data_IF_923709076256
#
_entry.id   IF_923709076256
#
_cell.length_a   1.000
_cell.length_b   1.000
_cell.length_c   1.000
_cell.angle_alpha   90.00
_cell.angle_beta   90.00
_cell.angle_gamma   90.00
#
_symmetry.space_group_name_H-M   'P 1'
#
loop_
_entity.id
_entity.type
_entity.pdbx_description
1 polymer ?
#
# COMPACT_ATOMS: atom_id res chain seq x y z
N UNK A 1 15.40 10.39 2.00
CA UNK A 1 15.46 10.30 0.68
C UNK A 1 14.32 10.91 -0.55
N UNK A 2 14.44 11.42 -1.11
CA UNK A 2 13.47 12.14 -2.22
C UNK A 2 12.62 11.65 -3.30
N UNK A 3 11.98 11.72 -3.50
CA UNK A 3 11.48 10.94 -4.92
C UNK A 3 12.54 11.67 -6.42
N UNK A 4 12.50 10.86 -7.35
CA UNK A 4 13.59 10.86 -8.63
C UNK A 4 13.02 12.41 -8.73
N UNK A 5 13.91 12.97 -9.08
CA UNK A 5 13.68 14.77 -9.76
C UNK A 5 12.92 14.90 -10.82
N UNK A 6 12.46 13.84 -11.79
CA UNK A 6 11.68 14.34 -12.90
C UNK A 6 10.26 13.48 -12.60
N UNK A 7 10.05 13.25 -11.55
CA UNK A 7 8.88 12.60 -11.21
C UNK A 7 7.30 13.34 -12.04
N UNK A 8 7.34 14.57 -11.76
CA UNK A 8 6.76 15.75 -11.68
C UNK A 8 6.53 16.02 -13.50
N UNK A 9 7.44 16.09 -14.04
CA UNK A 9 7.54 15.64 -15.31
C UNK A 9 6.53 14.76 -16.33
N UNK A 10 7.17 13.71 -15.51
CA UNK A 10 6.89 11.86 -16.07
C UNK A 10 5.12 11.62 -15.45
N UNK A 11 4.77 12.12 -14.19
CA UNK A 11 3.01 12.36 -14.01
C UNK A 11 2.39 13.34 -15.08
N UNK A 12 2.89 14.33 -15.60
CA UNK A 12 2.11 14.54 -17.11
C UNK A 12 1.93 13.96 -18.41
N UNK A 13 2.37 12.85 -18.45
CA UNK A 13 2.42 11.73 -19.67
C UNK A 13 1.63 10.60 -19.05
N UNK A 14 1.24 10.82 -17.52
CA UNK A 14 0.35 9.08 -17.35
C UNK A 14 -0.83 9.12 -18.42
N UNK A 15 -1.18 7.72 -19.03
CA UNK A 15 -2.61 7.14 -19.11
C UNK A 15 -1.99 6.43 -18.51
N UNK A 16 -3.86 5.97 -17.63
CA UNK A 16 -4.38 4.84 -17.11
C UNK A 16 -4.21 3.78 -18.29
N UNK A 17 -3.72 2.88 -17.89
CA UNK A 17 -4.26 1.69 -18.94
C UNK A 17 -5.39 0.60 -18.01
N UNK A 18 -6.17 0.26 -18.91
CA UNK A 18 -7.33 -0.75 -18.83
C UNK A 18 -6.78 -2.15 -18.89
N UNK A 19 -6.40 -2.86 -17.94
CA UNK A 19 -6.01 -4.34 -17.96
C UNK A 19 -6.91 -5.04 -17.28
N UNK A 20 -7.63 -6.41 -17.34
CA UNK A 20 -8.54 -6.88 -16.52
C UNK A 20 -7.63 -7.07 -15.44
N UNK A 21 -7.06 -7.60 -15.23
CA UNK A 21 -6.21 -7.06 -13.30
C UNK A 21 -6.55 -6.18 -12.68
N UNK A 22 -6.53 -5.06 -13.57
CA UNK A 22 -7.26 -3.67 -12.65
C UNK A 22 -8.67 -3.61 -12.34
N UNK A 23 -9.34 -4.34 -13.97
CA UNK A 23 -10.62 -4.68 -13.37
C UNK A 23 -11.24 -4.94 -12.04
N UNK A 24 -10.41 -6.52 -11.88
CA UNK A 24 -10.43 -7.14 -10.26
C UNK A 24 -10.09 -6.56 -9.47
N UNK A 25 -9.18 -5.61 -9.39
CA UNK A 25 -8.67 -4.74 -8.30
C UNK A 25 -9.54 -3.27 -7.94
N UNK A 26 -10.18 -2.50 -8.75
CA UNK A 26 -11.01 -1.48 -8.77
C UNK A 26 -12.59 -2.30 -8.09
N UNK A 27 -12.89 -3.44 -8.89
CA UNK A 27 -13.94 -4.12 -8.08
C UNK A 27 -13.93 -4.82 -6.80
N UNK A 28 -12.86 -5.24 -6.40
CA UNK A 28 -12.71 -5.79 -5.15
C UNK A 28 -12.06 -4.79 -3.91
N UNK A 29 -11.58 -3.69 -4.50
CA UNK A 29 -10.93 -2.76 -3.58
C UNK A 29 -11.89 -2.06 -2.36
N UNK A 30 -13.20 -1.76 -3.04
CA UNK A 30 -14.34 -1.17 -1.93
C UNK A 30 -15.23 -2.53 -1.23
N UNK A 31 -14.77 -3.65 -1.23
CA UNK A 31 -15.23 -4.16 -0.70
C UNK A 31 -13.90 -5.08 0.18
N UNK A 32 -13.07 -5.19 0.37
CA UNK A 32 -12.03 -5.34 1.14
C UNK A 32 -11.83 -3.82 2.33
N UNK A 33 -12.00 -2.71 1.85
CA UNK A 33 -12.15 -1.61 2.15
C UNK A 33 -13.17 -1.76 3.86
N UNK A 34 -14.09 -1.93 3.27
CA UNK A 34 -15.63 -2.22 3.79
C UNK A 34 -15.37 -3.50 4.67
N UNK A 35 -14.64 -4.13 4.42
CA UNK A 35 -14.37 -5.05 5.54
C UNK A 35 -13.65 -5.04 6.64
N UNK A 36 -12.43 -4.32 5.78
CA UNK A 36 -11.47 -3.67 7.23
C UNK A 36 -11.46 -2.72 7.97
N UNK A 37 -12.78 -1.63 7.36
CA UNK A 37 -13.07 -0.95 8.59
C UNK A 37 -14.34 -1.85 9.27
N UNK A 38 -15.39 -2.49 8.77
CA UNK A 38 -15.84 -3.22 10.04
C UNK A 38 -15.58 -4.09 11.19
N UNK A 39 -14.37 -4.59 10.54
CA UNK A 39 -13.53 -6.12 10.83
C UNK A 39 -12.57 -6.11 11.95
N UNK A 40 -11.67 -5.09 11.44
CA UNK A 40 -10.46 -4.80 11.84
C UNK A 40 -10.58 -3.35 12.75
N UNK A 41 -10.92 -3.54 14.13
CA UNK A 41 -11.17 -2.62 14.91
C UNK A 41 -10.67 -3.00 15.87
N UNK A 42 -9.50 -1.90 16.72
CA UNK A 42 -8.98 -1.79 17.79
C UNK A 42 -9.32 -1.04 19.04
N UNK A 43 -9.70 -0.98 20.46
CA UNK A 43 -8.74 -2.15 20.32
C UNK A 43 -9.61 -3.75 20.63
N UNK A 44 -10.65 -3.88 19.98
CA UNK A 44 -10.92 -5.10 20.21
C UNK A 44 -11.15 -6.16 18.96
N UNK A 45 -10.12 -5.87 18.17
CA UNK A 45 -9.58 -6.69 17.30
C UNK A 45 -9.52 -8.20 17.17
N UNK A 46 -10.45 -8.97 16.94
CA UNK A 46 -10.13 -10.45 16.86
C UNK A 46 -9.40 -10.70 16.05
N UNK A 47 -8.49 -12.49 16.76
CA UNK A 47 -7.33 -12.82 15.88
C UNK A 47 -8.18 -13.68 14.50
N UNK A 48 -8.92 -14.13 14.54
CA UNK A 48 -9.47 -14.80 13.19
C UNK A 48 -9.95 -14.00 12.41
N UNK A 49 -11.04 -12.47 12.70
CA UNK A 49 -10.98 -10.80 11.52
C UNK A 49 -9.25 -10.88 10.92
N UNK A 50 -8.44 -10.80 12.23
CA UNK A 50 -7.55 -10.29 11.39
C UNK A 50 -6.92 -11.06 10.55
N UNK A 51 -6.87 -12.77 10.87
CA UNK A 51 -6.01 -13.72 9.87
C UNK A 51 -7.17 -13.59 8.68
N UNK A 52 -7.82 -13.44 8.92
CA UNK A 52 -9.15 -13.29 7.22
C UNK A 52 -8.26 -11.90 6.73
N UNK A 53 -8.25 -10.79 7.62
CA UNK A 53 -7.55 -9.84 6.73
C UNK A 53 -6.36 -10.06 5.99
N UNK A 54 -5.54 -10.78 6.88
CA UNK A 54 -4.23 -11.17 5.80
C UNK A 54 -4.19 -11.99 4.77
N UNK A 55 -5.10 -13.06 4.90
CA UNK A 55 -5.96 -14.04 4.07
C UNK A 55 -6.20 -12.84 2.71
N UNK A 56 -7.50 -12.03 2.22
CA UNK A 56 -7.43 -11.24 1.82
C UNK A 56 -6.69 -10.88 0.81
N UNK A 57 -5.54 -9.81 2.13
CA UNK A 57 -4.33 -9.33 1.63
C UNK A 57 -3.70 -9.50 0.44
N UNK A 58 -3.57 -11.09 0.68
CA UNK A 58 -2.41 -12.20 0.54
C UNK A 58 -3.44 -12.45 -1.42
N UNK A 59 -4.28 -12.78 -1.14
CA UNK A 59 -5.36 -12.89 -2.22
C UNK A 59 -5.64 -11.94 -3.22
N UNK A 60 -5.49 -10.51 -2.40
CA UNK A 60 -5.41 -9.47 -3.47
C UNK A 60 -4.30 -9.04 -4.06
N UNK A 61 -3.16 -9.96 -4.64
CA UNK A 61 -2.00 -10.21 -5.55
C UNK A 61 -0.90 -9.46 -4.46
N UNK A 62 -0.82 -10.39 -3.21
CA UNK A 62 0.86 -10.41 -2.84
C UNK A 62 1.98 -11.43 -3.66
N UNK A 63 2.89 -10.95 -3.61
CA UNK A 63 4.38 -11.54 -4.48
C UNK A 63 4.86 -12.81 -4.15
N UNK A 64 4.51 -12.48 -2.89
CA UNK A 64 4.74 -13.87 -1.62
C UNK A 64 3.78 -15.06 -1.12
N UNK A 65 4.24 -15.93 -1.00
CA UNK A 65 3.33 -16.94 -0.38
C UNK A 65 3.16 -16.44 0.99
N UNK A 66 1.74 -16.78 1.88
CA UNK A 66 1.85 -16.39 3.24
C UNK A 66 2.01 -17.81 3.97
N UNK A 67 2.68 -17.47 4.84
CA UNK A 67 3.54 -18.34 5.88
C UNK A 67 2.69 -18.21 7.11
N UNK A 68 1.55 -18.86 7.66
CA UNK A 68 0.61 -18.56 8.46
C UNK A 68 2.06 -18.92 10.10
N UNK A 69 2.98 -19.53 10.14
CA UNK A 69 3.77 -19.85 11.56
C UNK A 69 3.52 -18.19 11.95
N UNK A 70 3.59 -17.06 10.87
CA UNK A 70 4.02 -15.75 11.40
C UNK A 70 2.33 -15.21 12.27
N UNK A 71 1.58 -16.34 12.41
CA UNK A 71 0.22 -15.82 13.61
C UNK A 71 0.63 -15.75 14.11
N UNK A 72 1.21 -16.38 14.69
CA UNK A 72 1.91 -16.33 16.79
C UNK A 72 2.09 -15.11 16.98
N UNK A 73 2.21 -14.17 16.04
CA UNK A 73 2.59 -12.55 16.30
C UNK A 73 1.57 -11.86 16.69
N UNK A 74 0.40 -12.34 16.42
CA UNK A 74 -0.85 -11.31 16.71
C UNK A 74 -0.70 -10.79 18.12
N UNK A 75 -0.55 -10.89 19.12
CA UNK A 75 -0.18 -10.07 19.96
C UNK A 75 0.07 -8.82 19.67
N UNK A 76 1.69 -9.48 19.26
CA UNK A 76 2.16 -8.10 19.42
C UNK A 76 1.91 -6.86 18.63
N UNK A 77 1.54 -7.64 16.93
CA UNK A 77 0.60 -6.88 16.34
C UNK A 77 -1.01 -5.80 16.68
N UNK A 78 -1.65 -6.51 17.59
CA UNK A 78 -2.46 -6.11 17.66
C UNK A 78 -2.00 -4.32 18.58
N UNK A 79 -1.12 -5.21 19.72
CA UNK A 79 -0.74 -3.77 20.43
C UNK A 79 -0.04 -2.48 19.57
N UNK A 80 0.68 -2.98 18.39
CA UNK A 80 1.20 -2.36 17.80
C UNK A 80 -0.22 -1.11 17.49
N UNK A 81 -1.05 -1.83 16.74
CA UNK A 81 -2.09 -1.53 15.32
C UNK A 81 -3.04 -0.50 16.85
N UNK A 82 -3.09 -0.79 17.90
CA UNK A 82 -3.99 -0.22 19.15
C UNK A 82 -3.28 0.98 19.20
N UNK A 83 -1.90 1.31 19.37
CA UNK A 83 -1.29 2.17 19.97
C UNK A 83 -0.95 3.22 18.71
N UNK A 84 -1.20 2.71 17.47
CA UNK A 84 -1.17 3.55 16.27
C UNK A 84 -1.85 4.10 15.69
N UNK A 85 -3.66 3.39 16.32
CA UNK A 85 -4.55 4.25 16.35
C UNK A 85 -4.57 5.41 17.20
N UNK A 86 -3.89 5.72 18.27
CA UNK A 86 -3.84 6.83 18.90
C UNK A 86 -2.61 7.97 18.38
N UNK A 87 -1.88 7.57 17.69
CA UNK A 87 -0.27 7.84 17.20
C UNK A 87 -1.06 8.59 15.71
N UNK A 88 -0.42 9.81 15.54
CA UNK A 88 -0.30 10.28 13.83
C UNK A 88 0.59 9.77 13.08
N UNK A 89 1.98 9.02 13.87
CA UNK A 89 2.98 8.84 13.14
C UNK A 89 2.85 6.92 13.69
N UNK A 90 3.64 6.23 12.43
CA UNK A 90 4.17 5.01 12.23
C UNK A 90 5.77 4.75 12.59
N UNK A 91 6.28 3.94 13.56
CA UNK A 91 7.32 3.62 13.72
C UNK A 91 8.05 2.52 13.16
N UNK A 92 8.77 2.12 13.07
CA UNK A 92 9.60 1.36 12.63
C UNK A 92 9.30 -0.04 13.77
N UNK A 93 9.41 0.09 14.92
CA UNK A 93 9.22 -0.94 15.34
C UNK A 93 7.62 -1.61 15.38
N UNK A 94 7.00 -0.79 15.74
CA UNK A 94 5.78 -0.73 14.99
C UNK A 94 5.12 -1.64 13.67
N UNK A 95 6.03 -1.01 12.72
CA UNK A 95 5.77 -1.73 11.20
C UNK A 95 6.62 -3.12 11.36
N UNK A 96 7.60 -3.40 12.33
CA UNK A 96 8.11 -4.77 12.40
C UNK A 96 7.00 -6.05 13.15
N UNK A 97 6.64 -5.51 14.10
CA UNK A 97 5.33 -6.41 14.75
C UNK A 97 4.14 -6.65 13.89
N UNK A 98 3.71 -5.31 13.36
CA UNK A 98 2.72 -6.05 12.40
C UNK A 98 3.06 -6.83 11.41
N UNK A 99 4.42 -6.42 11.07
CA UNK A 99 4.71 -7.19 9.56
C UNK A 99 4.94 -8.51 9.74
N UNK A 100 5.50 -9.12 11.24
CA UNK A 100 5.78 -9.85 11.44
C UNK A 100 4.59 -10.91 11.55
N UNK A 101 3.33 -10.26 11.93
CA UNK A 101 1.99 -11.36 11.45
C UNK A 101 1.84 -11.33 10.21
N UNK A 102 1.76 -10.30 9.61
CA UNK A 102 1.22 -10.39 8.03
C UNK A 102 2.25 -11.32 7.25
N UNK A 103 3.21 -12.29 8.04
CA UNK A 103 3.91 -12.98 6.75
C UNK A 103 5.07 -12.61 6.55
N UNK A 104 5.53 -11.68 6.86
CA UNK A 104 7.19 -11.17 6.70
C UNK A 104 6.98 -10.53 5.82
N UNK A 105 6.17 -10.01 4.99
CA UNK A 105 6.21 -9.07 3.38
C UNK A 105 5.96 -7.64 3.64
N UNK A 106 6.60 -6.84 3.81
CA UNK A 106 6.71 -5.82 3.34
C UNK A 106 5.45 -5.18 2.30
N UNK A 107 5.57 -5.53 1.66
CA UNK A 107 4.56 -5.25 0.33
C UNK A 107 2.98 -5.95 0.90
N UNK A 108 2.47 -6.69 1.43
CA UNK A 108 1.32 -7.24 2.31
C UNK A 108 0.98 -6.61 3.19
N UNK A 109 2.32 -6.06 3.76
CA UNK A 109 1.63 -5.26 5.26
C UNK A 109 1.43 -4.07 4.96
N UNK A 110 2.25 -3.30 3.74
CA UNK A 110 1.79 -1.72 3.08
C UNK A 110 0.42 -2.33 2.76
N UNK A 111 -0.27 -3.08 2.29
CA UNK A 111 -1.58 -2.89 1.81
C UNK A 111 -2.63 -3.23 2.42
N UNK A 112 -2.45 -4.26 3.90
CA UNK A 112 -2.56 -4.50 4.78
C UNK A 112 -3.31 -2.82 5.81
N UNK A 113 -2.19 -2.29 6.32
CA UNK A 113 -2.36 -0.91 6.53
C UNK A 113 -3.37 0.29 5.39
N UNK A 114 -2.75 0.03 4.25
CA UNK A 114 -3.82 0.89 3.50
C UNK A 114 -5.73 0.33 3.85
N UNK A 115 -5.64 -0.93 4.27
CA UNK A 115 -6.71 -1.02 3.82
C UNK A 115 -7.66 -0.89 5.19
N UNK A 116 -6.63 -1.01 6.50
CA UNK A 116 -6.89 -0.67 7.91
C UNK A 116 -6.87 0.93 8.04
N UNK A 117 -6.36 1.68 7.33
CA UNK A 117 -6.68 3.41 7.35
C UNK A 117 -5.78 3.90 5.85
N UNK A 118 -6.97 4.11 5.03
CA UNK A 118 -6.40 4.49 3.28
C UNK A 118 -6.09 5.63 3.71
N UNK A 119 -6.30 6.89 4.62
CA UNK A 119 -5.99 7.86 4.68
C UNK A 119 -4.71 8.24 5.00
N UNK A 120 -4.20 7.21 5.94
CA UNK A 120 -2.59 7.69 6.19
C UNK A 120 -1.76 6.41 5.55
N UNK A 121 -2.05 5.42 4.95
CA UNK A 121 -1.15 4.35 4.52
C UNK A 121 -1.31 4.25 2.87
N UNK A 122 -0.05 4.04 1.91
CA UNK A 122 -0.40 3.85 0.91
C UNK A 122 0.43 2.79 0.81
N UNK A 123 -0.28 1.80 -0.47
CA UNK A 123 0.15 0.71 -1.01
C UNK A 123 1.83 0.79 -1.62
N UNK A 124 2.68 -0.25 -1.18
CA UNK A 124 4.18 -0.40 -1.06
C UNK A 124 4.09 -1.38 -2.33
N UNK A 125 4.71 -1.24 -3.69
CA UNK A 125 5.40 -2.26 -4.89
C UNK A 125 6.10 -2.05 -5.38
N UNK A 126 6.33 -2.82 -6.32
CA UNK A 126 7.97 -2.73 -6.88
C UNK A 126 7.49 -1.39 -8.29
N UNK A 127 6.55 -1.40 -8.88
CA UNK A 127 5.94 -0.09 -9.68
C UNK A 127 6.15 1.40 -8.77
N UNK A 128 5.39 0.78 -8.20
CA UNK A 128 5.86 2.30 -7.38
C UNK A 128 7.00 2.91 -6.81
N UNK A 129 7.87 1.67 -6.58
CA UNK A 129 9.47 2.12 -6.12
C UNK A 129 9.83 2.33 -7.50
N UNK A 130 9.76 1.87 -8.39
CA UNK A 130 10.58 2.36 -10.02
C UNK A 130 9.93 2.83 -10.13
N UNK A 131 8.22 3.73 -10.13
CA UNK A 131 8.67 5.20 -11.03
C UNK A 131 8.72 6.74 -9.83
N UNK A 132 8.84 6.11 -8.36
CA UNK A 132 9.54 7.10 -7.48
C UNK A 132 10.62 7.13 -7.45
N UNK A 133 11.41 5.61 -7.08
CA UNK A 133 12.62 6.30 -6.69
C UNK A 133 13.80 5.32 -8.09
N UNK A 134 13.42 4.74 -8.62
CA UNK A 134 13.83 4.15 -9.65
C UNK A 134 15.22 2.86 -9.35
N UNK A 135 14.19 2.50 -8.41
CA UNK A 135 14.17 0.77 -7.74
C UNK A 135 14.14 -0.33 -8.64
N UNK A 136 14.71 -0.92 -9.24
CA UNK A 136 14.23 -1.78 -9.99
C UNK A 136 14.38 -3.45 -9.09
N UNK A 137 15.67 -3.03 -8.38
CA UNK A 137 15.92 -4.52 -7.81
C UNK A 137 14.88 -4.50 -6.33
N UNK A 138 14.31 -5.92 -6.00
CA UNK A 138 14.30 -6.48 -4.41
C UNK A 138 15.05 -5.96 -3.55
N UNK A 139 16.07 -6.02 -3.36
CA UNK A 139 16.65 -5.37 -2.30
C UNK A 139 16.66 -3.84 -2.27
N UNK A 140 16.45 -3.14 -2.72
CA UNK A 140 16.56 -1.66 -3.39
C UNK A 140 15.29 -1.26 -2.20
N UNK A 141 14.36 -1.91 -3.01
CA UNK A 141 12.96 -1.35 -2.52
C UNK A 141 12.31 -1.84 -1.48
N UNK A 142 13.21 -3.11 -1.11
CA UNK A 142 12.42 -4.17 -0.21
C UNK A 142 13.00 -3.39 1.62
N UNK A 143 13.03 -2.14 2.05
CA UNK A 143 13.44 -1.81 3.30
C UNK A 143 12.46 -1.03 3.84
N UNK A 144 11.80 -0.99 4.97
CA UNK A 144 10.92 -0.64 6.23
C UNK A 144 11.31 0.79 5.80
N UNK A 145 12.18 1.17 6.16
CA UNK A 145 12.71 2.70 6.37
C UNK A 145 12.75 3.29 4.96
N UNK A 146 12.52 2.71 3.91
CA UNK A 146 12.25 3.30 2.67
C UNK A 146 10.44 3.43 3.12
N UNK A 147 10.10 2.39 2.76
CA UNK A 147 8.29 2.92 2.66
C UNK A 147 7.81 3.77 4.01
N UNK A 148 8.52 3.67 4.80
CA UNK A 148 8.22 5.44 6.08
C UNK A 148 8.66 6.47 5.30
N UNK A 149 9.88 6.85 5.03
CA UNK A 149 10.03 8.26 3.77
C UNK A 149 8.92 7.67 2.34
N UNK A 150 8.50 6.92 1.92
CA UNK A 150 7.80 7.02 0.89
C UNK A 150 6.57 7.87 0.95
N UNK A 151 5.85 7.37 2.64
CA UNK A 151 4.87 8.11 3.12
C UNK A 151 4.20 9.73 3.23
N UNK A 152 5.70 9.83 4.24
CA UNK A 152 6.55 11.44 3.72
C UNK A 152 6.11 12.27 2.49
N UNK A 153 6.83 11.68 1.43
CA UNK A 153 7.32 11.71 0.37
C UNK A 153 5.96 11.88 -0.45
N UNK A 154 4.80 11.50 -0.55
CA UNK A 154 3.77 11.14 -1.00
C UNK A 154 2.69 11.94 -0.22
N UNK A 155 2.70 12.28 1.08
CA UNK A 155 2.22 13.26 1.51
C UNK A 155 2.41 14.52 0.90
N UNK A 156 4.11 15.18 0.87
CA UNK A 156 4.06 16.08 0.02
C UNK A 156 3.83 16.24 -1.73
N UNK A 157 3.36 15.21 -2.11
CA UNK A 157 3.44 14.89 -3.72
C UNK A 157 2.04 15.75 -4.06
N UNK A 158 2.33 16.60 -4.95
CA UNK A 158 1.04 17.07 -5.62
C UNK A 158 0.70 16.69 -7.19
N UNK A 159 -0.29 16.36 -7.24
CA UNK A 159 -0.70 15.80 -9.20
C UNK A 159 -1.06 16.67 -9.58
N UNK A 160 -0.65 16.95 -11.01
CA UNK A 160 -1.39 17.98 -11.82
C UNK A 160 -2.75 17.81 -12.24
N UNK A 161 -3.07 18.57 -12.28
CA UNK A 161 -4.99 18.81 -12.28
C UNK A 161 -5.24 17.91 -13.23
N UNK A 162 -4.93 17.63 -14.44
CA UNK A 162 -5.34 16.40 -15.43
C UNK A 162 -4.99 15.34 -15.36
N UNK A 163 -3.81 14.88 -13.85
CA UNK A 163 -4.05 13.99 -13.48
C UNK A 163 -4.49 13.17 -12.25
N UNK A 164 -4.85 14.82 -11.50
CA UNK A 164 -5.76 14.41 -10.50
C UNK A 164 -7.20 13.82 -10.78
N UNK A 165 -7.72 14.37 -11.53
CA UNK A 165 -9.08 14.32 -12.17
C UNK A 165 -8.92 12.76 -12.82
N UNK A 166 -8.11 12.13 -13.96
CA UNK A 166 -8.07 11.22 -14.57
C UNK A 166 -8.32 10.38 -13.54
N UNK A 167 -7.43 9.97 -11.98
CA UNK A 167 -7.14 9.14 -10.98
C UNK A 167 -8.82 9.07 -10.28
N UNK A 168 -9.29 10.39 -10.12
CA UNK A 168 -9.95 10.58 -9.33
C UNK A 168 -11.56 9.94 -10.13
N UNK A 169 -11.66 10.13 -11.61
CA UNK A 169 -12.71 9.07 -12.38
C UNK A 169 -12.52 7.75 -11.98
N UNK A 170 -11.47 7.60 -11.88
CA UNK A 170 -11.45 5.75 -12.04
C UNK A 170 -11.41 5.68 -10.69
N UNK A 171 -11.05 6.09 -9.44
CA UNK A 171 -11.15 5.66 -8.08
C UNK A 171 -12.42 5.93 -7.56
N UNK A 172 -12.97 7.14 -7.88
CA UNK A 172 -14.55 7.69 -6.77
C UNK A 172 -14.48 8.26 -5.98
N UNK A 173 -14.36 7.93 -4.97
CA UNK A 173 -14.68 8.45 -3.73
C UNK A 173 -13.11 8.01 -2.50
N UNK A 174 -12.15 7.64 -3.30
CA UNK A 174 -10.68 6.70 -2.80
C UNK A 174 -10.28 8.03 -2.18
N UNK A 175 -9.29 7.85 -0.95
CA UNK A 175 -8.22 9.14 -0.50
C UNK A 175 -7.48 9.49 -1.20
N UNK A 176 -6.77 10.88 -0.75
CA UNK A 176 -5.97 11.43 -1.41
C UNK A 176 -4.36 10.67 -1.72
N UNK A 177 -4.35 9.58 -0.21
CA UNK A 177 -3.31 9.11 0.04
C UNK A 177 -3.78 7.94 -1.50
N UNK A 178 -4.35 6.84 -1.14
CA UNK A 178 -4.95 6.26 -2.58
C UNK A 178 -4.55 6.65 -4.16
N UNK A 179 -5.03 7.63 -4.42
CA UNK A 179 -4.96 8.49 -5.51
C UNK A 179 -3.60 8.87 -6.08
N UNK A 180 -2.76 9.51 -5.06
CA UNK A 180 -1.09 9.43 -5.46
C UNK A 180 -0.67 8.08 -5.34
N UNK A 181 -0.98 6.88 -4.92
CA UNK A 181 -0.01 6.33 -4.92
C UNK A 181 -0.72 5.20 -6.49
N UNK A 182 -2.29 5.69 -6.53
CA UNK A 182 -2.11 4.95 -7.85
C UNK A 182 -1.82 5.87 -9.10
N UNK A 183 -1.11 6.96 -9.26
CA UNK A 183 -0.59 7.50 -10.19
C UNK A 183 0.83 7.17 -10.41
N UNK A 184 1.23 6.56 -9.39
CA UNK A 184 2.65 5.98 -9.35
C UNK A 184 2.88 5.01 -9.42
N UNK A 185 1.33 4.22 -9.23
CA UNK A 185 1.41 2.29 -9.60
C UNK A 185 1.19 2.67 -11.39
N UNK A 186 0.33 3.27 -12.07
CA UNK A 186 0.19 3.16 -13.03
C UNK A 186 1.21 3.78 -13.73
N UNK A 187 2.12 4.85 -13.51
CA UNK A 187 3.17 5.09 -14.05
C UNK A 187 4.15 4.11 -14.03
N UNK A 188 4.71 3.56 -13.07
CA UNK A 188 5.39 2.01 -12.82
C UNK A 188 5.13 1.32 -13.94
N UNK A 189 4.17 1.04 -14.29
CA UNK A 189 3.31 0.15 -15.51
C UNK A 189 3.78 0.83 -16.50
N UNK A 190 3.17 2.08 -16.86
CA UNK A 190 3.91 2.84 -18.19
C UNK A 190 5.04 2.48 -18.67
N UNK A 191 6.04 3.10 -17.33
CA UNK A 191 7.10 2.54 -18.35
C UNK A 191 8.22 1.22 -17.73
N UNK A 192 7.53 0.57 -17.04
CA UNK A 192 7.84 -0.97 -16.86
C UNK A 192 7.83 -1.32 -18.03
N UNK A 193 9.37 -1.35 -18.49
CA UNK A 193 9.42 -2.11 -20.23
C UNK A 193 10.09 -3.23 -19.89
N UNK A 194 10.53 -4.19 -18.65
CA UNK A 194 11.23 -5.18 -18.35
C UNK A 194 9.79 -6.72 -19.48
N UNK A 195 10.49 -7.59 -19.71
CA UNK A 195 9.67 -8.50 -20.49
C UNK A 195 9.62 -9.39 -19.37
N UNK A 196 8.08 -9.59 -19.30
CA UNK A 196 7.94 -10.70 -18.62
C UNK A 196 8.55 -11.99 -18.09
#
# INVERSE_FOLDING_TARGET
MAFEPTLQTRLNSLVLRDTPSDAMYLTTYPLFADYFQKRIVVPDLAEDDAKIAVTLVYAWMAPAKLNTHHWINFGAAKDALQELASSDELTLDQLEDIKSFVGGSLIATSKFLHLFDPGRFAIWDRRVAWAGYRYAHYHQYNKDSLYLTYLEDLNGLTLPPPVYNLVSNALGEATEMRKKEFALFHLGIQEDVSPT
#
